data_IF_812522144470
#
_entry.id   IF_812522144470
#
_cell.length_a   1.000
_cell.length_b   1.000
_cell.length_c   1.000
_cell.angle_alpha   90.00
_cell.angle_beta   90.00
_cell.angle_gamma   90.00
#
_symmetry.space_group_name_H-M   'P 1'
#
loop_
_entity.id
_entity.type
_entity.pdbx_description
1 polymer ?
#
# COMPACT_ATOMS: atom_id res chain seq x y z
N UNK A 1 7.75 12.19 4.79
CA UNK A 1 6.62 11.13 5.36
C UNK A 1 5.45 11.50 5.63
N UNK A 2 4.71 10.93 5.61
CA UNK A 2 3.53 11.13 5.75
C UNK A 2 2.65 10.74 7.06
N UNK A 3 1.51 11.65 7.18
CA UNK A 3 0.67 11.50 8.23
C UNK A 3 -0.63 11.61 8.53
N UNK A 4 -1.57 10.89 8.90
CA UNK A 4 -3.10 10.94 8.97
C UNK A 4 -3.34 12.61 9.14
N UNK A 5 -4.57 13.11 8.60
CA UNK A 5 -4.34 14.35 8.96
C UNK A 5 -5.12 14.95 10.04
N UNK A 6 -5.09 15.96 10.98
CA UNK A 6 -4.82 15.79 12.45
C UNK A 6 -6.60 16.42 12.79
N UNK A 7 -7.27 16.73 11.83
CA UNK A 7 -8.60 16.72 11.90
C UNK A 7 -9.77 15.13 12.19
N UNK A 8 -9.24 14.22 11.58
CA UNK A 8 -9.86 12.71 11.66
C UNK A 8 -10.15 12.28 12.83
N UNK A 9 -10.81 11.53 13.64
CA UNK A 9 -10.67 10.95 14.23
C UNK A 9 -9.79 9.48 14.06
N UNK A 10 -9.16 8.85 15.02
CA UNK A 10 -8.38 7.99 14.76
C UNK A 10 -9.84 6.25 14.91
N UNK A 11 -9.83 6.54 13.75
CA UNK A 11 -10.85 5.33 13.26
C UNK A 11 -10.73 5.15 11.53
N UNK A 12 -11.04 3.64 11.62
CA UNK A 12 -11.03 3.32 10.02
C UNK A 12 -12.57 2.86 9.78
N UNK A 13 -12.55 3.16 8.42
CA UNK A 13 -13.98 2.50 7.77
C UNK A 13 -14.02 1.00 7.75
N UNK A 14 -14.04 -0.17 7.95
CA UNK A 14 -14.17 -1.68 7.47
C UNK A 14 -15.58 -1.67 6.92
N UNK A 15 -15.76 -2.25 5.46
CA UNK A 15 -17.21 -1.88 5.14
C UNK A 15 -17.60 -3.28 5.18
N UNK A 16 -18.88 -3.68 5.92
CA UNK A 16 -19.79 -4.59 6.01
C UNK A 16 -19.49 -4.53 7.85
N UNK A 17 -18.47 -4.16 8.33
CA UNK A 17 -18.25 -4.29 9.72
C UNK A 17 -18.36 -2.81 10.80
N UNK A 18 -18.44 -1.51 9.75
CA UNK A 18 -18.76 0.20 10.23
C UNK A 18 -17.41 0.46 10.88
N UNK A 19 -17.22 1.61 11.69
CA UNK A 19 -15.75 2.32 12.09
C UNK A 19 -15.61 1.77 13.20
N UNK A 20 -14.43 1.60 12.49
CA UNK A 20 -13.27 0.59 13.97
C UNK A 20 -12.15 1.43 14.63
N UNK A 21 -12.39 1.49 15.58
CA UNK A 21 -11.10 2.68 16.38
C UNK A 21 -9.42 1.87 16.63
N UNK A 22 -8.74 2.74 15.94
CA UNK A 22 -7.42 2.50 15.89
C UNK A 22 -5.88 3.09 16.37
N UNK A 23 -4.97 2.38 16.81
CA UNK A 23 -4.15 2.98 17.32
C UNK A 23 -3.15 3.40 16.49
N UNK A 24 -2.99 4.95 16.08
CA UNK A 24 -2.08 5.54 15.20
C UNK A 24 -1.02 5.30 15.45
N UNK A 25 0.39 4.66 13.93
CA UNK A 25 1.26 4.47 14.12
C UNK A 25 2.07 5.85 13.87
N UNK A 26 1.65 7.07 13.74
CA UNK A 26 2.18 7.94 13.82
C UNK A 26 2.84 8.45 12.36
N UNK A 27 4.15 9.15 12.53
CA UNK A 27 4.32 9.75 10.97
C UNK A 27 5.27 8.31 10.45
N UNK A 28 4.91 7.91 9.41
CA UNK A 28 5.24 7.06 8.53
C UNK A 28 6.12 7.14 7.23
N UNK A 29 7.25 6.36 6.87
CA UNK A 29 7.76 6.87 5.56
C UNK A 29 7.15 6.13 4.02
N UNK A 30 6.96 6.71 3.16
CA UNK A 30 6.05 6.26 2.00
C UNK A 30 7.40 5.35 1.86
N UNK A 31 7.07 3.97 1.21
CA UNK A 31 8.30 2.95 0.77
C UNK A 31 7.42 2.33 -0.89
N UNK A 32 6.24 2.28 -1.03
CA UNK A 32 5.31 1.81 -2.61
C UNK A 32 4.29 2.56 -2.72
N UNK A 33 3.98 2.38 -3.66
CA UNK A 33 2.47 2.74 -3.91
C UNK A 33 1.88 1.55 -4.85
N UNK A 34 0.28 1.85 -4.42
CA UNK A 34 -0.90 0.61 -4.97
C UNK A 34 -1.30 1.17 -5.29
N UNK A 35 -1.78 1.02 -7.15
CA UNK A 35 -3.34 1.41 -7.87
C UNK A 35 -3.70 0.18 -7.81
N UNK A 36 -5.15 0.80 -7.11
CA UNK A 36 -6.15 -0.24 -6.85
C UNK A 36 -7.08 -0.27 -7.81
N UNK A 37 -7.15 0.86 -8.95
CA UNK A 37 -7.64 0.90 -10.55
C UNK A 37 -7.18 -0.45 -11.45
N UNK A 38 -5.61 -0.89 -11.22
CA UNK A 38 -5.93 -1.33 -12.48
C UNK A 38 -5.20 -3.20 -11.80
N UNK A 39 -5.61 -3.79 -12.98
CA UNK A 39 -5.74 -5.13 -12.40
C UNK A 39 -4.03 -5.32 -12.42
N UNK A 40 -3.64 -6.26 -12.23
CA UNK A 40 -1.81 -6.90 -12.56
C UNK A 40 -2.53 -7.87 -13.06
N UNK A 41 -2.28 -8.94 -14.16
CA UNK A 41 -2.06 -9.45 -15.61
C UNK A 41 -1.08 -10.39 -15.68
N UNK A 42 0.30 -9.68 -15.56
CA UNK A 42 1.39 -10.57 -15.45
C UNK A 42 1.75 -11.72 -14.32
N UNK A 43 1.81 -12.45 -14.17
CA UNK A 43 2.36 -13.83 -13.47
C UNK A 43 3.93 -13.24 -12.57
N UNK A 44 4.70 -12.33 -13.39
CA UNK A 44 5.73 -11.53 -12.80
C UNK A 44 5.41 -10.47 -13.22
N UNK A 45 5.01 -9.16 -11.92
CA UNK A 45 4.65 -7.90 -12.76
C UNK A 45 6.29 -7.08 -13.11
N UNK A 46 6.01 -6.14 -14.35
CA UNK A 46 7.04 -5.27 -14.91
C UNK A 46 7.55 -4.03 -13.52
N UNK A 47 8.43 -4.08 -13.27
CA UNK A 47 9.26 -2.84 -12.69
C UNK A 47 8.21 -1.60 -13.01
N UNK A 48 7.68 -1.21 -11.98
CA UNK A 48 7.19 0.60 -12.60
C UNK A 48 7.22 1.48 -11.29
N UNK A 49 7.49 2.78 -11.68
CA UNK A 49 7.83 3.96 -10.89
C UNK A 49 6.58 4.65 -10.75
N UNK A 50 6.40 5.50 -9.39
CA UNK A 50 5.46 6.25 -9.47
C UNK A 50 6.23 7.89 -8.36
N UNK A 51 6.09 8.72 -9.58
CA UNK A 51 6.09 10.22 -8.88
C UNK A 51 5.80 11.02 -8.47
N UNK A 52 5.44 11.07 -7.10
CA UNK A 52 5.20 12.39 -5.99
C UNK A 52 5.83 13.18 -5.41
N UNK A 53 5.94 14.00 -5.64
CA UNK A 53 6.19 15.53 -4.92
C UNK A 53 7.96 15.35 -5.34
N UNK A 54 7.89 14.99 -6.28
CA UNK A 54 9.33 14.76 -6.70
C UNK A 54 9.97 13.92 -6.19
N UNK A 55 9.72 12.74 -5.36
CA UNK A 55 10.13 11.37 -5.20
C UNK A 55 9.94 10.53 -6.17
N UNK A 56 10.47 9.58 -5.92
CA UNK A 56 10.29 8.16 -7.01
C UNK A 56 9.67 7.17 -6.08
N UNK A 57 8.53 6.18 -6.20
CA UNK A 57 8.23 4.80 -5.48
C UNK A 57 8.34 4.06 -6.44
N UNK A 58 8.49 2.34 -5.91
CA UNK A 58 8.13 1.70 -6.82
C UNK A 58 6.72 1.37 -6.97
N UNK A 59 5.84 1.01 -7.83
CA UNK A 59 4.26 0.92 -8.04
C UNK A 59 3.58 -0.35 -8.17
N UNK A 60 2.48 -0.49 -7.74
CA UNK A 60 2.45 -2.04 -7.82
C UNK A 60 0.49 -1.62 -8.39
N UNK A 61 -0.21 -2.73 -8.84
CA UNK A 61 -1.25 -2.80 -9.40
C UNK A 61 -2.10 -3.98 -8.35
N UNK A 62 -3.16 -3.86 -8.23
CA UNK A 62 -4.22 -4.37 -7.76
C UNK A 62 -4.05 -5.99 -8.40
N UNK A 63 -3.91 -6.88 -7.47
CA UNK A 63 -3.72 -8.53 -7.29
C UNK A 63 -5.88 -8.94 -6.97
N UNK A 64 -6.14 -9.32 -7.90
CA UNK A 64 -7.58 -9.81 -7.28
C UNK A 64 -7.44 -11.09 -6.84
N UNK A 65 -7.33 -11.47 -5.66
CA UNK A 65 -6.86 -12.54 -4.09
C UNK A 65 -7.04 -12.30 -2.79
N UNK A 66 -7.49 -13.01 -2.08
CA UNK A 66 -7.58 -12.96 -0.84
C UNK A 66 -6.21 -12.41 -0.08
N UNK A 67 -4.81 -13.07 -1.05
CA UNK A 67 -3.47 -13.05 -0.50
C UNK A 67 -2.76 -12.16 -0.59
N UNK A 68 -3.84 -10.98 -0.92
CA UNK A 68 -2.94 -9.36 -2.20
C UNK A 68 -2.48 -8.74 -0.68
N UNK A 69 -3.30 -8.37 0.59
CA UNK A 69 -3.12 -7.98 1.52
C UNK A 69 -1.97 -8.17 2.47
N UNK A 70 -1.83 -9.58 2.13
CA UNK A 70 -0.96 -10.36 3.11
C UNK A 70 0.53 -10.30 1.78
N UNK A 71 0.38 -10.57 1.03
CA UNK A 71 1.72 -9.83 0.20
C UNK A 71 2.44 -9.00 0.36
N UNK A 72 1.54 -8.10 0.47
CA UNK A 72 2.17 -6.43 0.38
C UNK A 72 2.89 -6.26 1.95
N UNK A 73 2.20 -7.03 3.39
CA UNK A 73 2.65 -7.07 4.51
C UNK A 73 4.06 -7.79 4.18
N UNK A 74 4.27 -8.85 3.38
CA UNK A 74 5.24 -9.53 3.74
C UNK A 74 6.44 -9.29 2.88
N UNK A 75 6.41 -8.22 2.06
CA UNK A 75 6.96 -7.35 1.11
C UNK A 75 7.45 -5.86 2.09
N UNK A 76 6.54 -5.49 3.17
CA UNK A 76 7.16 -4.29 3.67
C UNK A 76 8.20 -5.33 4.58
N UNK A 77 8.01 -6.04 5.24
CA UNK A 77 8.68 -7.09 6.07
C UNK A 77 9.83 -7.55 5.71
N UNK A 78 10.50 -7.84 4.43
CA UNK A 78 11.45 -8.62 4.01
C UNK A 78 11.88 -7.73 2.95
N UNK A 79 11.21 -6.96 2.01
CA UNK A 79 11.30 -6.39 1.12
C UNK A 79 11.01 -6.77 -0.01
N UNK A 80 10.97 -7.17 -1.56
CA UNK A 80 11.03 -7.40 -2.80
C UNK A 80 11.96 -8.11 -3.15
N UNK A 81 12.28 -9.02 -3.85
CA UNK A 81 14.09 -9.32 -4.54
C UNK A 81 13.27 -9.21 -6.02
N UNK A 82 13.64 -8.65 -6.95
CA UNK A 82 13.92 -7.93 -8.05
C UNK A 82 14.60 -9.67 -8.75
N UNK A 83 13.94 -10.31 -9.57
CA UNK A 83 14.77 -11.34 -10.52
C UNK A 83 15.58 -10.98 -11.56
N UNK A 84 15.65 -9.83 -11.40
CA UNK A 84 16.65 -9.47 -12.68
C UNK A 84 17.86 -8.36 -12.11
#
# INVERSE_FOLDING_TARGET
MANAPTALPSLIEARGLGLLPVVLSGSARLVAVVDMDILATDRLPKKRDFSLFGLTFPLFHRVDGPHFAAALVQMLKQGWHDPE
#
